data_IF_672482472968
#
_entry.id   IF_672482472968
#
_cell.length_a   1.000
_cell.length_b   1.000
_cell.length_c   1.000
_cell.angle_alpha   90.00
_cell.angle_beta   90.00
_cell.angle_gamma   90.00
#
_symmetry.space_group_name_H-M   'P 1'
#
loop_
_entity.id
_entity.type
_entity.pdbx_description
1 polymer ?
#
# COMPACT_ATOMS: atom_id res chain seq x y z
N UNK A 1 13.50 4.34 -10.67
CA UNK A 1 12.73 4.03 -9.45
C UNK A 1 11.48 3.44 -10.34
N UNK A 2 10.83 2.48 -10.02
CA UNK A 2 9.65 2.01 -10.04
C UNK A 2 8.47 2.38 -8.61
N UNK A 3 7.24 2.98 -9.02
CA UNK A 3 6.63 2.58 -7.87
C UNK A 3 5.14 2.04 -8.98
N UNK A 4 4.57 1.26 -7.64
CA UNK A 4 3.65 0.38 -8.42
C UNK A 4 2.62 1.23 -6.82
N UNK A 5 1.28 1.40 -8.15
CA UNK A 5 -0.23 1.85 -7.01
C UNK A 5 -1.28 0.88 -7.13
N UNK A 6 -1.49 0.43 -6.31
CA UNK A 6 -2.28 -1.05 -5.62
C UNK A 6 -1.84 -1.92 -6.88
N UNK A 7 -0.75 -2.84 -6.96
CA UNK A 7 -0.32 -3.79 -7.97
C UNK A 7 -1.28 -4.88 -7.90
N UNK A 8 -1.31 -5.32 -6.68
CA UNK A 8 -2.22 -6.07 -6.55
C UNK A 8 -3.50 -6.34 -6.15
N UNK A 9 -4.33 -5.14 -6.62
CA UNK A 9 -5.85 -5.43 -6.42
C UNK A 9 -6.36 -6.20 -7.61
N UNK A 10 -7.48 -6.40 -6.95
CA UNK A 10 -8.62 -7.55 -7.59
C UNK A 10 -7.59 -9.04 -8.14
N UNK A 11 -6.21 -9.28 -7.69
CA UNK A 11 -5.68 -10.78 -7.88
C UNK A 11 -6.29 -11.31 -6.65
N UNK A 12 -5.67 -12.99 -7.38
CA UNK A 12 -6.07 -13.92 -6.63
C UNK A 12 -4.70 -14.05 -5.46
N UNK A 13 -3.89 -15.06 -4.66
CA UNK A 13 -2.76 -15.34 -4.14
C UNK A 13 -1.68 -15.48 -5.07
N UNK A 14 -1.93 -16.14 -5.74
CA UNK A 14 -1.08 -17.14 -6.56
C UNK A 14 -0.32 -16.09 -8.03
N UNK A 15 -1.90 -14.78 -8.75
CA UNK A 15 -1.06 -13.95 -9.56
C UNK A 15 -0.56 -12.73 -8.50
N UNK A 16 -1.20 -12.47 -7.08
CA UNK A 16 -0.58 -11.78 -6.41
C UNK A 16 1.32 -11.76 -6.13
N UNK A 17 2.23 -13.14 -5.84
CA UNK A 17 2.86 -13.46 -5.51
C UNK A 17 3.76 -13.67 -7.45
N UNK A 18 3.48 -13.80 -8.00
CA UNK A 18 3.55 -13.51 -9.66
C UNK A 18 4.17 -11.58 -9.78
N UNK A 19 3.25 -11.75 -9.67
CA UNK A 19 3.60 -9.78 -10.22
C UNK A 19 4.28 -9.13 -9.02
N UNK A 20 4.33 -9.83 -7.63
CA UNK A 20 4.99 -9.03 -7.05
C UNK A 20 6.84 -9.89 -7.49
N UNK A 21 7.03 -10.82 -8.05
CA UNK A 21 8.37 -11.80 -8.21
C UNK A 21 8.60 -11.11 -9.82
N UNK A 22 7.59 -10.40 -10.44
CA UNK A 22 7.86 -9.90 -11.46
C UNK A 22 8.67 -8.31 -11.65
N UNK A 23 7.83 -7.44 -10.43
CA UNK A 23 8.28 -6.06 -10.11
C UNK A 23 9.37 -6.21 -9.64
N UNK A 24 9.60 -6.78 -8.68
CA UNK A 24 10.92 -7.20 -8.41
C UNK A 24 12.05 -7.68 -9.21
N UNK A 25 11.85 -8.52 -10.03
CA UNK A 25 12.66 -8.77 -11.03
C UNK A 25 13.52 -7.44 -12.53
N UNK A 26 12.24 -6.73 -12.47
CA UNK A 26 11.58 -5.29 -13.00
C UNK A 26 13.04 -4.26 -12.15
N UNK A 27 12.79 -4.37 -11.13
CA UNK A 27 13.15 -3.22 -10.29
C UNK A 27 14.95 -4.16 -10.55
N UNK A 28 15.25 -4.88 -9.85
CA UNK A 28 16.77 -5.52 -10.25
C UNK A 28 17.87 -5.00 -11.49
N UNK A 29 16.92 -5.58 -12.63
CA UNK A 29 16.96 -5.80 -13.95
C UNK A 29 17.49 -3.81 -14.17
N UNK A 30 16.67 -3.21 -13.58
CA UNK A 30 16.77 -1.48 -14.27
C UNK A 30 17.75 -0.76 -12.77
N UNK A 31 18.20 -2.03 -12.01
CA UNK A 31 19.02 -0.93 -10.99
C UNK A 31 18.28 0.23 -10.03
N UNK A 32 16.70 -0.41 -9.89
CA UNK A 32 15.41 0.53 -9.63
C UNK A 32 14.95 0.20 -7.76
N UNK A 33 15.10 1.23 -7.15
CA UNK A 33 14.17 1.15 -6.13
C UNK A 33 12.78 0.83 -6.39
N UNK A 34 12.12 -0.04 -5.90
CA UNK A 34 10.86 -0.42 -6.19
C UNK A 34 10.41 0.09 -4.77
N UNK A 35 9.01 0.55 -4.69
CA UNK A 35 8.03 1.20 -4.07
C UNK A 35 6.50 0.78 -4.22
N UNK A 36 5.83 0.05 -3.61
CA UNK A 36 4.51 0.31 -3.83
C UNK A 36 3.63 0.44 -2.41
N UNK A 37 2.80 1.37 -3.16
CA UNK A 37 1.62 1.65 -2.25
C UNK A 37 0.08 0.70 -2.47
N UNK A 38 0.27 -0.02 -1.25
CA UNK A 38 -0.94 -1.09 -1.20
C UNK A 38 -1.26 -0.71 0.20
N UNK A 39 -2.63 -0.95 0.09
CA UNK A 39 -3.69 -1.23 1.66
C UNK A 39 -3.65 -2.81 1.59
N UNK A 40 -2.98 -3.85 1.04
CA UNK A 40 -2.93 -5.51 0.79
C UNK A 40 -1.94 -5.63 1.90
N UNK A 41 -1.98 -6.21 3.16
CA UNK A 41 -1.43 -7.02 4.04
C UNK A 41 -0.40 -8.21 3.52
N UNK A 42 -0.99 -9.10 2.04
CA UNK A 42 -0.06 -9.71 1.35
C UNK A 42 1.03 -9.27 1.11
N UNK A 43 1.23 -8.46 0.59
CA UNK A 43 2.26 -7.75 0.08
C UNK A 43 3.54 -7.72 0.61
N UNK A 44 3.07 -7.09 1.97
CA UNK A 44 4.32 -7.15 3.30
C UNK A 44 4.53 -8.39 3.84
N UNK A 45 3.92 -9.56 3.90
CA UNK A 45 4.03 -10.84 4.16
C UNK A 45 5.01 -11.70 2.94
N UNK A 46 4.89 -11.21 1.29
CA UNK A 46 5.45 -11.85 0.54
C UNK A 46 6.88 -10.92 0.60
N UNK A 47 6.78 -9.73 0.62
CA UNK A 47 8.21 -8.80 1.04
C UNK A 47 8.84 -8.83 1.94
N UNK A 48 9.21 -9.30 3.29
CA UNK A 48 9.82 -9.31 4.56
C UNK A 48 10.93 -8.61 4.96
N UNK A 49 12.13 -8.12 3.42
CA UNK A 49 12.47 -6.99 3.91
C UNK A 49 12.34 -5.95 3.76
N UNK A 50 11.30 -5.24 2.61
CA UNK A 50 10.60 -4.17 2.65
C UNK A 50 10.60 -3.45 3.76
N UNK A 51 11.08 -2.68 3.37
CA UNK A 51 10.73 -1.04 4.39
C UNK A 51 9.10 -0.75 4.69
N UNK A 52 8.30 -0.80 5.81
CA UNK A 52 6.68 -0.32 5.72
C UNK A 52 6.59 0.77 6.00
N UNK A 53 5.88 1.40 5.02
CA UNK A 53 5.45 3.24 5.74
C UNK A 53 3.80 2.47 5.73
N UNK A 54 3.62 2.74 6.98
CA UNK A 54 1.84 2.92 8.05
C UNK A 54 1.28 4.50 7.49
N UNK A 55 0.35 4.17 6.71
CA UNK A 55 -0.44 5.85 6.46
C UNK A 55 -2.06 5.47 7.70
N UNK A 56 -1.32 6.07 8.65
CA UNK A 56 -2.90 6.34 9.60
C UNK A 56 -3.76 7.75 8.66
N UNK A 57 -4.96 7.18 8.48
CA UNK A 57 -5.87 8.37 7.87
C UNK A 57 -6.40 9.01 9.03
N UNK A 58 -6.04 10.18 9.91
CA UNK A 58 -6.25 11.31 10.50
C UNK A 58 -7.64 11.63 10.35
N UNK A 59 -8.98 10.88 9.73
CA UNK A 59 -10.15 11.96 9.74
C UNK A 59 -10.53 12.65 11.03
N UNK A 60 -9.78 13.70 11.42
CA UNK A 60 -9.97 14.60 12.58
C UNK A 60 -11.10 15.39 12.06
N UNK A 61 -12.14 14.69 12.47
CA UNK A 61 -13.08 15.99 13.49
C UNK A 61 -14.04 17.05 12.71
N UNK A 62 -15.07 16.39 12.21
CA UNK A 62 -15.90 17.50 11.57
C UNK A 62 -16.41 18.00 12.40
N UNK A 63 -16.37 19.06 12.35
CA UNK A 63 -17.05 20.41 13.10
C UNK A 63 -18.89 20.58 13.30
N UNK A 64 -19.47 19.55 12.55
CA UNK A 64 -20.98 19.55 12.08
C UNK A 64 -21.36 18.53 13.37
N UNK A 65 -20.54 18.77 14.28
CA UNK A 65 -21.37 17.11 15.39
C UNK A 65 -21.17 17.85 16.55
N UNK A 66 -21.25 19.62 16.75
CA UNK A 66 -21.71 20.24 17.89
C UNK A 66 -22.77 21.17 17.59
N UNK A 67 -24.12 20.36 18.15
CA UNK A 67 -25.02 20.85 18.21
C UNK A 67 -25.64 22.27 19.26
N UNK A 68 -26.61 22.84 18.93
CA UNK A 68 -26.76 24.27 19.29
C UNK A 68 -27.01 23.96 20.80
N UNK A 69 -25.93 24.68 21.86
CA UNK A 69 -26.10 24.26 23.12
C UNK A 69 -27.36 25.14 23.70
N UNK A 70 -27.63 24.34 24.92
CA UNK A 70 -29.21 25.00 25.60
C UNK A 70 -29.43 25.87 25.54
N UNK A 71 -30.63 26.16 25.59
CA UNK A 71 -31.24 27.34 25.68
C UNK A 71 -31.24 27.64 27.06
#
# INVERSE_FOLDING_TARGET
MILADEPTASLDDAACESALGLLCQSAQACGATLVIATHDRRVAEALPQAAELIFSSQNGINPASMGPGPL
#
